data_IF_295683334344
#
_entry.id   IF_295683334344
#
_cell.length_a   1.000
_cell.length_b   1.000
_cell.length_c   1.000
_cell.angle_alpha   90.00
_cell.angle_beta   90.00
_cell.angle_gamma   90.00
#
_symmetry.space_group_name_H-M   'P 1'
#
loop_
_entity.id
_entity.type
_entity.pdbx_description
1 polymer ?
#
# COMPACT_ATOMS: atom_id res chain seq x y z
N UNK A 1 -14.05 55.38 21.18
CA UNK A 1 -13.48 53.91 20.82
C UNK A 1 -14.76 53.13 20.95
N UNK A 2 -15.05 52.33 19.77
CA UNK A 2 -15.96 51.04 19.84
C UNK A 2 -15.27 50.21 19.18
N UNK A 3 -15.49 48.68 20.39
CA UNK A 3 -14.94 47.40 19.60
C UNK A 3 -15.56 47.08 18.56
N UNK A 4 -14.50 46.12 17.97
CA UNK A 4 -16.10 45.24 16.60
C UNK A 4 -16.15 44.53 17.15
N UNK A 5 -17.59 44.24 17.14
CA UNK A 5 -18.28 43.11 17.61
C UNK A 5 -18.05 42.00 16.41
N UNK A 6 -17.47 40.27 17.38
CA UNK A 6 -17.19 39.34 16.43
C UNK A 6 -18.28 38.53 16.38
N UNK A 7 -19.40 38.80 15.09
CA UNK A 7 -20.59 38.05 15.21
C UNK A 7 -19.83 36.33 14.78
N UNK A 8 -21.12 35.74 15.24
CA UNK A 8 -21.23 33.87 15.36
C UNK A 8 -20.45 33.31 14.23
N UNK A 9 -19.80 32.07 14.45
CA UNK A 9 -18.63 31.71 13.50
C UNK A 9 -20.14 31.33 12.22
N UNK A 10 -19.38 31.72 10.90
CA UNK A 10 -20.54 31.02 10.03
C UNK A 10 -19.97 29.78 9.68
N UNK A 11 -21.52 29.23 9.69
CA UNK A 11 -21.73 27.77 9.53
C UNK A 11 -21.14 26.82 7.97
N UNK A 12 -20.17 27.41 7.28
CA UNK A 12 -19.76 27.49 6.34
C UNK A 12 -18.48 26.06 6.08
N UNK A 13 -19.12 24.90 6.74
CA UNK A 13 -17.22 23.99 6.62
C UNK A 13 -18.19 21.81 7.18
N UNK A 14 -19.29 21.40 6.07
CA UNK A 14 -19.83 20.66 6.38
C UNK A 14 -19.77 20.10 5.11
N UNK A 15 -20.63 20.59 3.96
CA UNK A 15 -20.66 20.75 2.07
C UNK A 15 -19.34 20.52 1.59
N UNK A 16 -18.78 21.61 1.78
CA UNK A 16 -16.94 20.92 1.42
C UNK A 16 -16.10 20.19 1.57
N UNK A 17 -16.38 19.42 2.72
CA UNK A 17 -15.80 18.11 3.22
C UNK A 17 -16.05 16.95 2.67
N UNK A 18 -17.52 16.51 2.40
CA UNK A 18 -18.38 15.65 2.17
C UNK A 18 -17.71 15.79 0.01
N UNK A 19 -17.73 16.98 -0.50
CA UNK A 19 -17.46 16.64 -2.33
C UNK A 19 -16.53 16.74 -2.09
N UNK A 20 -15.22 17.02 -1.69
CA UNK A 20 -13.94 17.05 -1.44
C UNK A 20 -14.03 14.92 -1.39
N UNK A 21 -14.40 14.36 -0.36
CA UNK A 21 -13.81 13.03 -0.17
C UNK A 21 -14.54 12.08 -0.98
N UNK A 22 -15.70 12.73 -2.05
CA UNK A 22 -16.36 12.01 -3.18
C UNK A 22 -15.87 11.91 -4.48
N UNK A 23 -15.22 13.32 -4.70
CA UNK A 23 -14.48 13.48 -5.68
C UNK A 23 -13.02 12.73 -5.55
N UNK A 24 -12.24 12.63 -4.54
CA UNK A 24 -10.97 12.05 -3.89
C UNK A 24 -11.02 10.32 -4.64
N UNK A 25 -12.62 9.81 -4.04
CA UNK A 25 -12.76 8.20 -3.88
C UNK A 25 -12.72 8.35 -5.55
N UNK A 26 -13.50 8.60 -5.96
CA UNK A 26 -13.86 8.55 -7.59
C UNK A 26 -12.41 8.92 -8.36
N UNK A 27 -11.59 9.63 -8.00
CA UNK A 27 -10.37 10.00 -8.90
C UNK A 27 -9.64 7.70 -8.81
N UNK A 28 -9.60 7.37 -7.12
CA UNK A 28 -8.70 6.19 -6.63
C UNK A 28 -9.48 5.29 -7.92
N UNK A 29 -10.75 4.65 -7.94
CA UNK A 29 -11.57 4.06 -8.32
C UNK A 29 -11.39 4.34 -9.86
N UNK A 30 -11.26 5.40 -10.73
CA UNK A 30 -10.83 5.59 -12.31
C UNK A 30 -9.27 4.99 -12.15
N UNK A 31 -8.73 5.30 -11.09
CA UNK A 31 -7.15 4.73 -11.46
C UNK A 31 -7.56 2.99 -11.48
N UNK A 32 -7.41 2.67 -10.29
CA UNK A 32 -8.30 0.94 -10.15
C UNK A 32 -8.41 0.12 -11.73
N UNK A 33 -9.85 1.03 -12.28
CA UNK A 33 -10.34 0.95 -13.29
C UNK A 33 -9.27 0.76 -14.68
N UNK A 34 -8.09 1.82 -14.81
CA UNK A 34 -7.50 2.09 -15.37
C UNK A 34 -6.46 1.05 -15.98
N UNK A 35 -6.20 0.52 -14.52
CA UNK A 35 -4.69 -0.77 -14.38
C UNK A 35 -5.77 -1.44 -14.35
N UNK A 36 -6.71 -2.37 -14.57
CA UNK A 36 -7.35 -3.39 -14.37
C UNK A 36 -7.99 -3.56 -15.70
N UNK A 37 -8.36 -2.44 -16.96
CA UNK A 37 -8.45 -2.65 -18.19
C UNK A 37 -7.26 -2.97 -18.67
N UNK A 38 -5.68 -2.40 -18.56
CA UNK A 38 -4.96 -2.73 -19.33
C UNK A 38 -4.01 -3.79 -18.59
N UNK A 39 -3.89 -4.75 -17.28
CA UNK A 39 -3.15 -5.19 -17.34
C UNK A 39 -3.97 -6.55 -16.51
N UNK A 40 -5.02 -6.84 -16.91
CA UNK A 40 -5.91 -8.20 -16.72
C UNK A 40 -5.01 -9.34 -16.52
N UNK A 41 -4.25 -9.83 -17.34
CA UNK A 41 -3.57 -11.32 -17.54
C UNK A 41 -2.91 -10.99 -16.11
N UNK A 42 -1.82 -10.09 -16.35
CA UNK A 42 -0.44 -9.74 -15.32
C UNK A 42 -1.81 -9.84 -13.74
N UNK A 43 -2.70 -9.23 -13.47
CA UNK A 43 -3.23 -9.64 -12.18
C UNK A 43 -3.99 -10.94 -12.30
N UNK A 44 -4.29 -11.69 -12.93
CA UNK A 44 -4.69 -13.06 -13.25
C UNK A 44 -3.90 -13.56 -12.66
N UNK A 45 -2.08 -13.93 -12.81
CA UNK A 45 -0.93 -14.43 -13.09
C UNK A 45 -0.62 -13.98 -11.45
N UNK A 46 -0.76 -13.00 -10.88
CA UNK A 46 -0.34 -11.93 -10.26
C UNK A 46 -1.00 -13.06 -8.94
N UNK A 47 -2.17 -12.99 -8.93
CA UNK A 47 -3.12 -13.70 -7.76
C UNK A 47 -2.61 -14.99 -8.00
N UNK A 48 -2.90 -16.06 -8.64
CA UNK A 48 -2.57 -17.31 -8.55
C UNK A 48 -0.70 -17.34 -8.23
N UNK A 49 0.05 -16.44 -8.64
CA UNK A 49 1.56 -17.00 -7.78
C UNK A 49 1.42 -16.64 -6.70
N UNK A 50 0.66 -15.87 -5.90
CA UNK A 50 0.75 -15.52 -4.55
C UNK A 50 0.42 -16.87 -3.55
N UNK A 51 -1.24 -16.52 -4.26
CA UNK A 51 -1.77 -18.52 -3.86
C UNK A 51 -0.79 -19.63 -3.68
N UNK A 52 0.12 -19.36 -4.80
CA UNK A 52 0.88 -20.99 -4.72
C UNK A 52 2.00 -20.33 -3.41
N UNK A 53 2.67 -19.06 -3.72
CA UNK A 53 4.00 -18.68 -2.80
C UNK A 53 3.40 -18.99 -1.28
N UNK A 54 2.36 -18.72 -0.89
CA UNK A 54 1.74 -18.66 0.26
C UNK A 54 1.34 -19.88 0.69
N UNK A 55 0.90 -21.02 0.34
CA UNK A 55 0.41 -22.34 0.11
C UNK A 55 2.40 -22.85 0.49
N UNK A 56 3.39 -22.69 -0.01
CA UNK A 56 4.82 -23.03 -0.07
C UNK A 56 5.19 -22.39 1.22
N UNK A 57 4.83 -21.32 1.26
CA UNK A 57 5.22 -20.66 3.00
C UNK A 57 4.55 -21.53 4.10
N UNK A 58 3.17 -21.90 4.13
CA UNK A 58 2.91 -22.85 5.11
C UNK A 58 3.33 -24.22 4.83
N UNK A 59 3.48 -24.94 3.73
CA UNK A 59 4.02 -26.06 3.92
C UNK A 59 5.73 -26.06 4.58
N UNK A 60 6.34 -25.03 4.43
CA UNK A 60 7.40 -24.33 5.01
C UNK A 60 7.12 -24.59 6.46
N UNK A 61 6.59 -23.74 7.36
CA UNK A 61 5.66 -23.91 8.74
C UNK A 61 5.50 -24.84 9.02
N UNK A 62 4.63 -25.85 8.55
CA UNK A 62 4.61 -27.18 8.76
C UNK A 62 5.26 -28.18 9.26
N UNK A 63 6.09 -28.10 7.88
CA UNK A 63 7.25 -29.20 7.31
C UNK A 63 8.56 -28.98 8.57
N UNK A 64 8.51 -27.44 9.30
CA UNK A 64 9.50 -27.76 10.35
C UNK A 64 8.94 -28.41 11.73
N UNK A 65 7.79 -28.54 11.59
CA UNK A 65 7.04 -29.54 12.79
C UNK A 65 6.89 -30.83 12.67
N UNK A 66 7.07 -31.64 11.37
CA UNK A 66 6.75 -32.85 10.96
C UNK A 66 8.31 -33.19 11.07
N UNK A 67 9.38 -32.54 10.79
CA UNK A 67 10.34 -32.85 10.94
C UNK A 67 11.14 -32.88 11.93
N UNK A 68 10.34 -32.47 13.02
CA UNK A 68 11.02 -32.06 14.18
C UNK A 68 10.31 -33.51 15.09
N UNK A 69 9.05 -33.41 14.95
CA UNK A 69 8.14 -35.06 15.52
C UNK A 69 8.30 -36.04 14.72
N UNK A 70 7.99 -35.80 13.52
CA UNK A 70 8.89 -37.17 13.20
C UNK A 70 10.08 -37.68 12.46
N UNK A 71 10.57 -37.50 12.31
CA UNK A 71 12.53 -37.15 11.77
C UNK A 71 13.42 -37.38 13.30
N UNK A 72 13.56 -35.75 13.75
CA UNK A 72 15.06 -35.49 14.89
C UNK A 72 14.31 -36.39 16.15
N UNK A 73 13.22 -35.84 16.20
CA UNK A 73 13.15 -36.90 17.49
C UNK A 73 13.24 -38.69 18.04
N UNK A 74 12.65 -39.37 16.76
CA UNK A 74 12.76 -40.65 16.72
C UNK A 74 14.00 -41.06 16.06
N UNK A 75 14.85 -40.46 15.06
CA UNK A 75 16.15 -40.90 15.07
C UNK A 75 17.20 -40.77 15.85
N UNK A 76 16.94 -39.73 17.19
CA UNK A 76 18.20 -39.58 18.19
C UNK A 76 17.57 -40.67 19.47
N UNK A 77 16.93 -41.53 18.79
CA UNK A 77 16.71 -42.71 19.81
C UNK A 77 17.27 -43.94 19.23
N UNK A 78 17.42 -44.30 18.31
CA UNK A 78 17.81 -45.45 17.73
C UNK A 78 19.22 -45.60 17.09
N UNK A 79 20.36 -46.61 17.71
CA UNK A 79 21.57 -46.46 17.52
C UNK A 79 22.13 -46.81 15.87
N UNK A 80 21.14 -47.30 14.96
CA UNK A 80 21.39 -47.04 13.69
C UNK A 80 20.29 -46.50 12.25
N UNK A 81 20.19 -45.28 12.75
CA UNK A 81 19.12 -44.78 12.00
C UNK A 81 19.30 -44.35 10.28
N UNK A 82 17.94 -45.17 9.90
CA UNK A 82 18.46 -44.72 8.55
C UNK A 82 17.42 -43.32 7.84
N UNK A 83 18.98 -43.01 7.55
CA UNK A 83 18.37 -41.33 6.47
C UNK A 83 17.95 -41.31 5.69
N UNK A 84 17.34 -42.68 4.85
CA UNK A 84 16.70 -42.40 2.88
C UNK A 84 15.82 -41.03 3.30
N UNK A 85 14.50 -41.82 4.26
CA UNK A 85 13.16 -41.43 4.24
C UNK A 85 13.72 -39.34 4.08
N UNK A 86 14.51 -39.38 5.04
CA UNK A 86 14.73 -38.20 5.83
C UNK A 86 15.20 -37.01 4.42
N UNK A 87 16.31 -37.53 3.65
CA UNK A 87 16.67 -37.19 2.75
C UNK A 87 15.75 -37.02 1.36
N UNK A 88 15.12 -37.72 1.42
CA UNK A 88 13.64 -37.60 0.12
C UNK A 88 13.21 -36.74 0.82
N UNK A 89 12.22 -36.40 1.95
CA UNK A 89 11.59 -35.41 2.15
C UNK A 89 12.11 -34.43 2.34
N UNK A 90 13.40 -33.58 2.51
CA UNK A 90 13.62 -32.95 2.54
C UNK A 90 14.37 -32.49 0.99
N UNK A 91 14.12 -33.19 -0.17
CA UNK A 91 14.73 -33.37 -1.43
C UNK A 91 12.82 -32.55 -1.79
N UNK A 92 12.04 -33.44 -1.63
CA UNK A 92 10.52 -33.04 -2.21
C UNK A 92 10.43 -31.82 -1.30
N UNK A 93 10.65 -31.26 -0.05
CA UNK A 93 10.54 -30.16 0.37
C UNK A 93 11.22 -28.55 -0.23
N UNK A 94 12.69 -29.27 -0.47
CA UNK A 94 13.71 -27.87 -1.39
C UNK A 94 13.05 -27.88 -2.27
N UNK A 95 12.15 -28.82 -3.41
CA UNK A 95 11.29 -28.59 -4.19
C UNK A 95 10.46 -28.17 -4.41
N UNK A 96 9.34 -28.07 -3.28
CA UNK A 96 8.32 -27.16 -3.19
C UNK A 96 8.56 -25.62 -3.04
N UNK A 97 9.31 -25.68 -2.10
CA UNK A 97 10.51 -24.65 -1.53
C UNK A 97 11.01 -23.63 -2.90
N UNK A 98 11.83 -24.44 -3.57
CA UNK A 98 12.30 -23.42 -5.30
C UNK A 98 11.44 -22.99 -5.40
N UNK A 99 10.04 -24.01 -6.19
CA UNK A 99 9.00 -23.51 -6.97
C UNK A 99 8.26 -22.13 -6.32
N UNK A 100 8.04 -22.49 -4.93
CA UNK A 100 7.24 -21.44 -4.48
C UNK A 100 8.03 -20.07 -4.41
N UNK A 101 9.25 -20.06 -3.88
CA UNK A 101 10.43 -18.86 -4.65
C UNK A 101 10.53 -18.51 -6.16
N UNK A 102 10.37 -19.77 -6.69
CA UNK A 102 9.59 -18.91 -8.34
C UNK A 102 8.52 -18.02 -8.35
N UNK A 103 7.59 -18.81 -7.80
CA UNK A 103 6.50 -18.09 -8.12
C UNK A 103 6.56 -16.47 -7.23
N UNK A 104 7.08 -16.74 -6.11
CA UNK A 104 7.64 -15.41 -5.07
C UNK A 104 8.22 -14.26 -6.41
N UNK A 105 9.21 -14.86 -6.71
CA UNK A 105 10.05 -14.05 -7.70
C UNK A 105 9.22 -13.27 -9.32
N UNK A 106 8.30 -14.25 -9.48
CA UNK A 106 7.45 -14.13 -10.62
C UNK A 106 6.43 -12.83 -10.15
N UNK A 107 6.11 -12.81 -9.49
CA UNK A 107 4.65 -12.49 -8.75
C UNK A 107 4.98 -11.09 -8.40
N UNK A 108 6.47 -10.78 -7.83
CA UNK A 108 7.09 -9.44 -7.63
C UNK A 108 7.64 -8.87 -8.62
N UNK A 109 8.30 -9.65 -9.41
CA UNK A 109 9.09 -9.25 -10.87
C UNK A 109 7.55 -8.33 -11.93
N UNK A 110 6.75 -9.01 -11.52
CA UNK A 110 5.39 -9.41 -12.25
C UNK A 110 4.76 -7.91 -12.44
N UNK A 111 4.69 -7.44 -10.64
CA UNK A 111 3.88 -6.22 -10.15
C UNK A 111 4.97 -4.83 -9.93
N UNK A 112 6.00 -5.38 -10.21
CA UNK A 112 7.21 -4.30 -10.63
C UNK A 112 6.94 -4.14 -12.03
N UNK A 113 6.65 -4.73 -13.26
CA UNK A 113 6.23 -4.25 -14.70
C UNK A 113 4.82 -3.56 -14.46
N UNK A 114 4.03 -3.62 -13.97
CA UNK A 114 2.38 -3.58 -13.85
C UNK A 114 2.58 -2.14 -13.17
N UNK A 115 3.27 -1.86 -12.33
CA UNK A 115 3.31 -0.50 -11.06
C UNK A 115 4.24 0.44 -11.89
N UNK A 116 5.28 0.09 -12.82
CA UNK A 116 6.46 0.83 -13.37
C UNK A 116 5.32 1.12 -14.96
N UNK A 117 5.08 0.07 -15.75
CA UNK A 117 3.94 0.80 -16.82
C UNK A 117 2.93 1.30 -16.49
N UNK A 118 2.33 1.41 -15.04
CA UNK A 118 1.38 2.20 -14.53
C UNK A 118 2.07 3.61 -14.70
N UNK A 119 2.81 3.51 -13.62
CA UNK A 119 3.36 5.02 -13.62
C UNK A 119 4.07 5.75 -15.09
N UNK A 120 4.19 5.43 -15.91
CA UNK A 120 4.70 5.41 -17.30
C UNK A 120 3.34 6.29 -18.12
N UNK A 121 2.53 5.81 -17.84
CA UNK A 121 1.11 5.97 -18.25
C UNK A 121 0.33 7.20 -17.69
N UNK A 122 0.72 7.40 -16.73
CA UNK A 122 -0.13 8.45 -15.86
C UNK A 122 0.88 10.03 -16.09
N UNK A 123 2.64 9.57 -15.83
CA UNK A 123 3.07 10.45 -16.08
C UNK A 123 2.88 10.99 -17.20
N UNK A 124 2.78 10.58 -18.74
CA UNK A 124 2.10 10.70 -19.82
C UNK A 124 0.90 11.27 -19.79
N UNK A 125 -0.12 11.31 -19.07
CA UNK A 125 -1.50 11.61 -19.33
C UNK A 125 -1.42 12.78 -18.94
N UNK A 126 -0.59 13.05 -17.57
CA UNK A 126 -0.68 14.33 -16.76
C UNK A 126 0.15 15.24 -17.56
N UNK A 127 1.09 14.93 -17.73
CA UNK A 127 2.21 15.96 -19.17
C UNK A 127 1.24 16.11 -20.42
N UNK A 128 0.28 15.56 -20.69
CA UNK A 128 -0.78 16.21 -21.86
C UNK A 128 -1.64 17.15 -21.05
N UNK A 129 -2.07 16.65 -20.46
CA UNK A 129 -3.44 18.21 -19.70
C UNK A 129 -2.47 19.21 -19.11
N UNK A 130 -1.46 19.26 -18.92
CA UNK A 130 -0.58 20.22 -18.35
C UNK A 130 -0.48 21.06 -19.72
N UNK A 131 -0.04 20.34 -20.91
CA UNK A 131 0.43 21.16 -22.07
C UNK A 131 -0.94 21.97 -22.51
N UNK A 132 -2.26 21.45 -22.36
CA UNK A 132 -3.37 21.86 -22.19
C UNK A 132 -3.81 23.36 -21.28
N UNK A 133 -3.33 23.80 -20.30
CA UNK A 133 -3.94 24.41 -20.05
C UNK A 133 -3.68 26.08 -20.58
N UNK A 134 -4.96 26.66 -20.26
CA UNK A 134 -5.16 28.04 -21.08
C UNK A 134 -3.88 29.31 -20.28
N UNK A 135 -2.93 30.23 -20.77
CA UNK A 135 -2.38 31.09 -20.61
C UNK A 135 -3.59 32.24 -19.83
N UNK A 136 -4.36 32.99 -19.81
CA UNK A 136 -5.07 32.95 -18.66
C UNK A 136 -5.09 32.51 -17.01
N UNK A 137 -4.86 31.38 -16.78
CA UNK A 137 -4.53 30.65 -15.42
C UNK A 137 -2.88 30.89 -14.65
N UNK A 138 -2.28 31.49 -15.94
CA UNK A 138 -0.77 32.21 -14.99
C UNK A 138 -0.88 33.62 -14.90
N UNK A 139 -1.99 34.61 -15.46
CA UNK A 139 -2.00 35.86 -15.46
C UNK A 139 -2.70 36.50 -14.18
N UNK A 140 -2.73 35.59 -13.01
CA UNK A 140 -3.92 36.00 -11.96
C UNK A 140 -3.26 35.31 -10.97
N UNK A 141 -2.25 35.19 -10.78
CA UNK A 141 -1.36 34.68 -9.42
C UNK A 141 0.57 35.50 -9.49
N UNK A 142 0.79 35.83 -8.22
CA UNK A 142 1.93 36.36 -7.77
C UNK A 142 3.01 35.93 -8.31
N UNK A 143 4.24 36.33 -8.95
CA UNK A 143 5.49 36.10 -9.28
C UNK A 143 5.84 34.27 -8.41
N UNK A 144 5.79 34.91 -7.17
CA UNK A 144 6.32 33.98 -5.79
C UNK A 144 5.46 32.67 -5.88
N UNK A 145 4.37 33.29 -5.93
CA UNK A 145 2.88 31.55 -6.03
C UNK A 145 3.19 31.13 -6.69
N UNK A 146 4.25 31.33 -8.20
CA UNK A 146 3.86 31.17 -9.30
C UNK A 146 5.28 29.64 -8.89
N UNK A 147 6.31 29.98 -8.36
CA UNK A 147 7.49 29.42 -8.25
C UNK A 147 7.13 28.19 -7.21
N UNK A 148 6.63 28.19 -6.33
CA UNK A 148 5.95 27.16 -5.30
C UNK A 148 5.00 26.61 -6.08
N UNK A 149 4.29 26.42 -6.85
CA UNK A 149 3.30 25.70 -7.22
C UNK A 149 3.91 25.02 -9.03
N UNK A 150 5.30 25.34 -9.09
CA UNK A 150 6.08 24.89 -10.34
C UNK A 150 7.27 23.94 -9.44
N UNK A 151 7.72 24.28 -8.78
CA UNK A 151 8.56 23.05 -7.90
C UNK A 151 7.97 22.00 -7.17
N UNK A 152 7.78 22.71 -5.60
CA UNK A 152 6.93 21.98 -4.83
C UNK A 152 5.68 21.04 -4.93
N UNK A 153 4.63 21.51 -5.63
CA UNK A 153 3.35 20.85 -6.51
C UNK A 153 3.53 19.81 -7.53
N UNK A 154 4.38 20.48 -8.53
CA UNK A 154 4.75 19.60 -9.57
C UNK A 154 6.12 17.94 -9.02
N UNK A 155 6.74 18.61 -8.09
CA UNK A 155 7.36 17.65 -7.44
C UNK A 155 6.16 16.44 -6.06
N UNK A 156 5.37 16.86 -5.58
CA UNK A 156 5.09 16.92 -4.63
C UNK A 156 3.68 15.50 -5.87
N UNK A 157 2.60 16.28 -6.73
CA UNK A 157 2.45 15.36 -8.08
C UNK A 157 3.22 14.18 -8.43
N UNK A 158 4.58 14.56 -8.81
CA UNK A 158 5.46 13.63 -9.62
C UNK A 158 5.10 12.26 -8.27
N UNK A 159 6.11 12.66 -7.20
CA UNK A 159 6.10 11.81 -5.60
C UNK A 159 5.07 11.09 -5.22
N UNK A 160 3.27 11.74 -5.36
CA UNK A 160 2.21 11.30 -5.37
C UNK A 160 1.69 10.16 -6.50
N UNK A 161 2.21 10.29 -7.76
CA UNK A 161 1.64 9.46 -8.88
C UNK A 161 2.81 8.48 -9.15
N UNK A 162 3.89 8.69 -8.89
CA UNK A 162 5.27 7.78 -9.28
C UNK A 162 5.35 6.88 -7.78
N UNK A 163 5.05 7.31 -6.85
CA UNK A 163 5.77 6.18 -6.25
C UNK A 163 3.97 5.83 -4.90
N UNK A 164 3.21 7.08 -4.48
CA UNK A 164 2.37 6.77 -3.57
C UNK A 164 1.47 5.78 -4.23
N UNK A 165 1.28 6.05 -5.68
CA UNK A 165 -0.15 5.24 -6.26
C UNK A 165 0.34 4.20 -6.66
N UNK A 166 1.23 3.74 -7.06
CA UNK A 166 1.70 2.23 -7.60
C UNK A 166 1.90 1.59 -6.37
N UNK A 167 2.06 2.08 -4.93
CA UNK A 167 2.53 1.14 -4.08
C UNK A 167 1.16 1.13 -3.39
N UNK A 168 0.11 1.92 -3.26
CA UNK A 168 -1.56 1.54 -3.27
C UNK A 168 -2.01 0.71 -4.28
N UNK A 169 -1.29 0.09 -5.49
CA UNK A 169 -1.97 -0.81 -6.43
C UNK A 169 -1.07 -2.45 -5.93
N UNK A 170 -0.13 -1.72 -5.56
CA UNK A 170 0.63 -3.47 -5.39
C UNK A 170 0.04 -3.91 -3.66
N UNK A 171 -0.12 -3.13 -2.88
CA UNK A 171 -0.37 -3.37 -1.16
C UNK A 171 -2.24 -4.04 -1.69
N UNK A 172 -3.13 -3.15 -2.50
CA UNK A 172 -3.96 -4.00 -2.58
C UNK A 172 -4.13 -4.97 -3.00
N UNK A 173 -3.37 -5.49 -4.24
CA UNK A 173 -3.38 -6.90 -4.99
C UNK A 173 -3.26 -8.08 -3.76
N UNK A 174 -2.19 -7.17 -3.39
CA UNK A 174 -1.27 -8.23 -1.95
C UNK A 174 -2.23 -8.51 -0.99
N UNK A 175 -2.71 -7.74 -0.83
CA UNK A 175 -4.02 -7.94 0.45
C UNK A 175 -5.35 -8.68 -0.08
N UNK A 176 -5.65 -7.94 -1.10
CA UNK A 176 -6.49 -9.13 -1.65
C UNK A 176 -6.17 -10.55 -2.03
N UNK A 177 -4.83 -10.91 -2.55
CA UNK A 177 -4.58 -12.12 -2.98
C UNK A 177 -3.92 -12.75 -1.59
N UNK A 178 -3.33 -12.38 -0.71
CA UNK A 178 -3.33 -12.44 0.95
C UNK A 178 -4.48 -13.43 1.05
N UNK A 179 -5.67 -12.46 1.35
CA UNK A 179 -6.92 -12.86 2.11
C UNK A 179 -7.31 -14.22 1.49
N UNK A 180 -7.35 -14.19 0.31
CA UNK A 180 -7.81 -15.00 -0.96
C UNK A 180 -7.07 -16.61 -0.41
N UNK A 181 -5.90 -16.39 -0.44
CA UNK A 181 -5.54 -17.42 0.54
C UNK A 181 -5.52 -17.81 1.97
N UNK A 182 -5.69 -17.02 2.70
CA UNK A 182 -5.95 -17.24 4.30
C UNK A 182 -7.17 -17.81 4.14
N UNK A 183 -8.73 -17.33 3.29
CA UNK A 183 -9.80 -17.67 3.48
C UNK A 183 -9.64 -19.61 2.83
N UNK A 184 -9.34 -19.71 1.83
CA UNK A 184 -9.11 -20.92 1.19
C UNK A 184 -8.31 -22.37 2.08
N UNK A 185 -7.45 -21.68 2.81
CA UNK A 185 -6.56 -22.33 3.35
C UNK A 185 -6.74 -22.70 5.04
N UNK A 186 -7.37 -21.62 5.76
CA UNK A 186 -7.92 -21.75 6.96
C UNK A 186 -8.84 -20.67 7.52
N UNK A 187 -9.96 -20.67 7.56
CA UNK A 187 -11.21 -19.92 8.30
C UNK A 187 -10.65 -19.56 9.85
N UNK A 188 -10.53 -20.24 10.64
CA UNK A 188 -10.27 -19.50 12.64
C UNK A 188 -8.89 -18.69 11.95
N UNK A 189 -7.96 -19.10 11.46
CA UNK A 189 -6.65 -19.00 11.27
C UNK A 189 -7.12 -16.83 10.93
N UNK A 190 -7.85 -16.91 9.56
CA UNK A 190 -8.24 -15.76 8.62
C UNK A 190 -8.94 -14.74 10.10
N UNK A 191 -9.86 -15.01 10.74
CA UNK A 191 -10.17 -14.52 11.65
C UNK A 191 -9.91 -14.00 12.65
N UNK A 192 -8.89 -14.64 13.27
CA UNK A 192 -7.76 -14.07 14.16
C UNK A 192 -6.81 -12.75 13.61
N UNK A 193 -6.00 -13.23 11.93
CA UNK A 193 -5.75 -12.23 11.83
C UNK A 193 -6.23 -11.02 11.65
N UNK A 194 -7.81 -10.90 10.68
CA UNK A 194 -8.70 -9.93 10.23
C UNK A 194 -8.75 -9.08 12.22
N UNK A 195 -9.26 -9.94 13.12
CA UNK A 195 -9.48 -9.28 14.18
C UNK A 195 -8.47 -8.31 14.76
N UNK A 196 -6.71 -8.80 14.41
CA UNK A 196 -5.78 -8.11 14.54
C UNK A 196 -5.82 -6.94 13.67
N UNK A 197 -5.53 -7.43 12.89
CA UNK A 197 -5.60 -5.75 11.81
C UNK A 197 -6.86 -5.09 11.54
N UNK A 198 -7.76 -5.00 12.53
CA UNK A 198 -8.69 -4.10 13.14
C UNK A 198 -8.42 -3.44 14.30
N UNK A 199 -7.80 -4.53 14.76
CA UNK A 199 -7.36 -3.54 16.48
C UNK A 199 -6.05 -2.73 15.99
N UNK A 200 -5.05 -3.00 14.79
CA UNK A 200 -4.17 -2.59 14.54
C UNK A 200 -4.60 -0.97 13.61
N UNK A 201 -5.12 -0.98 12.73
CA UNK A 201 -6.24 0.04 11.72
C UNK A 201 -6.73 1.20 13.28
N UNK A 202 -7.57 0.50 14.39
CA UNK A 202 -7.80 1.05 15.28
C UNK A 202 -7.03 2.12 16.00
N UNK A 203 -5.69 1.75 16.33
CA UNK A 203 -4.46 2.16 16.84
C UNK A 203 -3.89 2.75 16.41
N UNK A 204 -3.68 2.61 15.23
CA UNK A 204 -2.70 3.50 13.19
C UNK A 204 -3.81 4.46 13.58
N UNK A 205 -5.26 5.18 13.66
CA UNK A 205 -6.16 5.72 13.38
C UNK A 205 -5.60 6.72 14.86
N UNK A 206 -6.10 5.99 15.64
CA UNK A 206 -5.62 6.63 16.40
C UNK A 206 -4.75 8.00 17.37
N UNK A 207 -3.09 6.88 16.87
CA UNK A 207 -2.40 7.59 17.13
C UNK A 207 -2.56 8.34 15.80
N UNK A 208 -2.67 8.17 14.74
CA UNK A 208 -3.03 9.60 13.29
C UNK A 208 -3.63 10.48 13.92
N UNK A 209 -4.54 10.43 14.36
CA UNK A 209 -5.53 11.39 14.91
C UNK A 209 -4.42 12.31 15.91
N UNK A 210 -3.84 11.97 17.07
CA UNK A 210 -2.92 12.72 18.26
C UNK A 210 -1.75 13.20 16.93
N UNK A 211 -1.33 12.65 16.29
CA UNK A 211 0.09 12.94 15.54
C UNK A 211 -0.48 14.22 14.90
N UNK A 212 -1.62 14.21 14.15
CA UNK A 212 -2.23 15.66 13.12
C UNK A 212 -2.47 16.44 14.48
N UNK A 213 -2.53 16.42 15.24
CA UNK A 213 -3.47 17.39 16.41
C UNK A 213 -2.26 18.17 16.84
N UNK A 214 -1.08 17.17 17.17
CA UNK A 214 0.34 18.23 17.65
C UNK A 214 1.09 19.08 16.73
N UNK A 215 1.10 18.26 15.38
CA UNK A 215 1.27 18.84 13.91
C UNK A 215 0.99 20.29 13.84
N UNK A 216 -0.47 19.95 14.09
CA UNK A 216 -1.33 21.11 14.12
C UNK A 216 -0.90 22.58 15.16
N UNK A 217 -0.23 22.09 15.75
CA UNK A 217 -0.13 23.18 16.91
C UNK A 217 1.66 23.79 16.99
N UNK A 218 1.95 22.39 16.36
CA UNK A 218 3.29 23.08 15.73
C UNK A 218 3.57 23.58 14.54
N UNK A 219 2.88 23.76 14.11
CA UNK A 219 2.70 24.39 12.77
C UNK A 219 1.98 25.74 13.52
N UNK A 220 1.20 25.88 14.09
CA UNK A 220 0.81 27.38 14.78
C UNK A 220 2.02 28.36 15.44
N UNK A 221 2.46 27.53 16.45
CA UNK A 221 3.99 27.84 16.54
C UNK A 221 4.84 28.21 16.39
N UNK A 222 5.34 27.87 14.54
CA UNK A 222 6.35 28.25 13.82
C UNK A 222 5.45 29.55 13.02
N UNK A 223 4.57 29.63 12.97
CA UNK A 223 3.82 30.53 12.12
C UNK A 223 4.17 31.65 13.02
N UNK A 224 3.46 31.93 14.64
CA UNK A 224 3.62 32.91 15.74
C UNK A 224 5.24 33.50 15.92
N UNK A 225 6.46 32.21 15.82
CA UNK A 225 7.78 33.14 15.67
C UNK A 225 7.90 33.76 14.59
N UNK A 226 7.56 33.05 13.48
CA UNK A 226 8.25 33.47 12.21
C UNK A 226 7.74 35.18 11.92
N UNK A 227 6.11 35.51 12.43
CA UNK A 227 5.65 36.86 12.17
C UNK A 227 6.17 37.30 13.15
N UNK A 228 7.08 37.25 14.18
CA UNK A 228 7.20 37.98 14.96
C UNK A 228 8.94 38.36 14.77
N UNK A 229 9.19 37.87 13.74
CA UNK A 229 11.10 37.92 13.11
C UNK A 229 10.91 39.14 12.08
N UNK A 230 9.51 38.82 11.26
CA UNK A 230 9.19 39.44 10.18
C UNK A 230 8.31 40.91 10.48
#
# INVERSE_FOLDING_TARGET
MRQPSFGPPRERSQAGFQKVDKQKRATLLRMFSFVFKHYKWAIVVVLACVLISSLTSLVSSLCTKTLIDDYIVPLTQVDNPEYHSLAQTLFILGLILFFGTICSYTYNRLMIHVSQGTMLRLRKTIFEKMQHLPVSYFDQRSHGDIMSVYTNDVDSLRQMISTAMAQVFSSVITIVATFTSMIVLSVPLTLVSVLMAVVMMIATTQLGKRSRSHFRTQQQRLASVNGFIE
#
